data_IF_143223288604
#
_entry.id   IF_143223288604
#
_cell.length_a   1.000
_cell.length_b   1.000
_cell.length_c   1.000
_cell.angle_alpha   90.00
_cell.angle_beta   90.00
_cell.angle_gamma   90.00
#
_symmetry.space_group_name_H-M   'P 1'
#
loop_
_entity.id
_entity.type
_entity.pdbx_description
1 polymer ?
#
# COMPACT_ATOMS: atom_id res chain seq x y z
N UNK A 1 -8.81 -15.92 -23.34
CA UNK A 1 -9.92 -14.63 -22.27
C UNK A 1 -9.81 -15.70 -20.69
N UNK A 2 -9.03 -15.98 -20.42
CA UNK A 2 -8.67 -16.57 -19.49
C UNK A 2 -7.84 -15.72 -18.30
N UNK A 3 -6.94 -14.62 -18.28
CA UNK A 3 -6.06 -13.57 -17.42
C UNK A 3 -7.07 -12.65 -16.96
N UNK A 4 -8.18 -12.40 -17.23
CA UNK A 4 -8.60 -10.96 -17.07
C UNK A 4 -9.45 -11.47 -15.62
N UNK A 5 -10.66 -12.13 -15.60
CA UNK A 5 -11.40 -12.29 -14.41
C UNK A 5 -9.90 -12.86 -12.87
N UNK A 6 -9.14 -13.10 -13.46
CA UNK A 6 -7.97 -14.00 -12.24
C UNK A 6 -7.64 -12.86 -11.82
N UNK A 7 -7.39 -11.62 -12.47
CA UNK A 7 -6.45 -10.39 -12.21
C UNK A 7 -4.82 -11.08 -12.60
N UNK A 8 -4.85 -11.71 -13.22
CA UNK A 8 -3.20 -12.13 -13.64
C UNK A 8 -2.86 -11.58 -14.80
N UNK A 9 -3.30 -10.46 -14.97
CA UNK A 9 -3.02 -9.61 -16.97
C UNK A 9 -1.99 -9.14 -16.79
N UNK A 10 -0.83 -8.90 -17.04
CA UNK A 10 0.29 -7.81 -16.70
C UNK A 10 -0.39 -6.69 -17.39
N UNK A 11 0.29 -5.63 -16.13
CA UNK A 11 -0.38 -4.45 -16.19
C UNK A 11 0.83 -3.40 -16.29
N UNK A 12 0.65 -2.52 -17.64
CA UNK A 12 2.15 -1.48 -16.99
C UNK A 12 2.26 -0.67 -15.92
N UNK A 13 0.92 -0.23 -15.80
CA UNK A 13 0.76 0.47 -14.08
C UNK A 13 1.60 -0.25 -13.20
N UNK A 14 1.26 -1.53 -13.12
CA UNK A 14 1.98 -2.53 -11.73
C UNK A 14 3.48 -2.73 -12.30
N UNK A 15 4.42 -2.24 -13.11
CA UNK A 15 5.47 -2.56 -13.40
C UNK A 15 5.76 -3.91 -14.13
N UNK A 16 5.15 -4.58 -13.69
CA UNK A 16 4.91 -6.10 -14.37
C UNK A 16 5.17 -6.23 -16.00
N UNK A 17 4.98 -4.80 -17.08
CA UNK A 17 5.62 -4.66 -18.18
C UNK A 17 6.50 -3.79 -18.25
N UNK A 18 7.81 -4.69 -18.16
CA UNK A 18 9.10 -3.55 -18.18
C UNK A 18 9.88 -4.41 -18.94
N UNK A 19 11.00 -3.61 -19.29
CA UNK A 19 12.23 -3.94 -19.94
C UNK A 19 12.86 -4.99 -18.84
N UNK A 20 13.39 -4.17 -17.70
CA UNK A 20 13.99 -5.14 -16.75
C UNK A 20 12.64 -6.26 -15.82
N UNK A 21 13.17 -7.43 -16.63
CA UNK A 21 12.58 -8.43 -15.76
C UNK A 21 12.83 -8.64 -14.78
N UNK A 22 14.46 -8.79 -14.84
CA UNK A 22 14.89 -9.40 -13.59
C UNK A 22 14.25 -8.52 -12.07
N UNK A 23 14.88 -7.17 -12.40
CA UNK A 23 13.92 -6.32 -11.41
C UNK A 23 12.65 -6.50 -10.94
N UNK A 24 11.77 -6.49 -11.73
CA UNK A 24 10.37 -6.68 -11.64
C UNK A 24 10.04 -8.27 -10.78
N UNK A 25 10.71 -9.39 -10.83
CA UNK A 25 10.95 -10.66 -10.40
C UNK A 25 11.21 -10.41 -9.50
N UNK A 26 12.25 -9.71 -9.08
CA UNK A 26 12.93 -9.90 -7.27
C UNK A 26 11.63 -9.03 -6.11
N UNK A 27 11.37 -7.65 -7.15
CA UNK A 27 10.32 -7.02 -6.21
C UNK A 27 9.28 -7.57 -6.25
N UNK A 28 8.63 -8.53 -7.12
CA UNK A 28 7.46 -9.19 -7.03
C UNK A 28 7.73 -10.26 -5.78
N UNK A 29 8.70 -10.96 -5.93
CA UNK A 29 9.04 -11.98 -4.58
C UNK A 29 9.75 -11.35 -3.18
N UNK A 30 9.83 -9.80 -3.29
CA UNK A 30 10.05 -9.38 -2.26
C UNK A 30 8.28 -9.06 -1.31
N UNK A 31 7.47 -9.31 -1.96
CA UNK A 31 5.89 -8.82 -1.41
C UNK A 31 5.36 -7.25 -1.73
N UNK A 32 5.98 -7.09 -2.87
CA UNK A 32 5.60 -5.19 -3.31
C UNK A 32 4.05 -5.47 -2.99
N UNK A 33 3.36 -4.31 -2.56
CA UNK A 33 1.91 -4.34 -2.02
C UNK A 33 1.79 -3.01 -2.96
N UNK A 34 1.08 -3.38 -3.85
CA UNK A 34 0.11 -1.79 -4.97
C UNK A 34 -0.56 -1.64 -3.72
N UNK A 35 -1.26 0.02 -3.93
CA UNK A 35 -2.27 0.74 -3.04
C UNK A 35 -2.61 1.60 -4.48
N UNK A 36 -3.93 1.56 -4.42
CA UNK A 36 -4.56 2.43 -5.06
C UNK A 36 -5.77 3.15 -4.86
N UNK A 37 -5.85 4.59 -5.13
CA UNK A 37 -7.13 5.43 -4.45
C UNK A 37 -7.91 5.19 -5.19
N UNK A 38 -9.24 4.86 -4.69
CA UNK A 38 -10.86 5.07 -4.58
C UNK A 38 -11.41 6.62 -5.42
N UNK A 39 -12.52 6.28 -5.60
CA UNK A 39 -12.98 7.43 -5.94
C UNK A 39 -13.38 9.01 -5.10
N UNK A 40 -13.19 7.97 -3.86
CA UNK A 40 -13.55 8.80 -2.60
C UNK A 40 -12.32 9.42 -2.12
N UNK A 41 -10.71 9.10 -2.56
CA UNK A 41 -9.61 9.45 -2.01
C UNK A 41 -9.17 8.75 -1.04
N UNK A 42 -9.88 7.39 -0.76
CA UNK A 42 -9.38 6.71 0.29
C UNK A 42 -8.37 5.72 -0.68
N UNK A 43 -7.24 5.31 0.23
CA UNK A 43 -6.57 4.92 -0.21
C UNK A 43 -6.82 3.48 0.99
N UNK A 44 -6.62 2.14 0.29
CA UNK A 44 -6.76 0.80 0.97
C UNK A 44 -5.44 0.02 0.60
N UNK A 45 -4.82 -0.71 1.80
CA UNK A 45 -3.46 -1.30 1.62
C UNK A 45 -3.46 -2.66 2.95
N UNK A 46 -3.26 -4.30 2.52
CA UNK A 46 -3.19 -4.43 3.07
C UNK A 46 -1.56 -4.69 3.58
N UNK A 47 -1.37 -4.59 5.33
CA UNK A 47 -0.32 -4.23 5.37
C UNK A 47 0.53 -5.44 6.52
N UNK A 48 -0.29 -6.46 6.51
CA UNK A 48 0.26 -8.03 6.94
C UNK A 48 -0.80 -8.88 7.56
N UNK A 49 -0.41 -9.62 8.26
CA UNK A 49 -1.14 -10.61 8.57
C UNK A 49 -1.40 -10.24 10.52
N UNK A 50 -2.17 -11.25 11.08
CA UNK A 50 -2.58 -10.96 12.58
C UNK A 50 -1.61 -12.37 13.10
N UNK A 51 -0.69 -13.03 12.36
CA UNK A 51 0.36 -13.69 12.61
C UNK A 51 1.90 -13.10 13.01
N UNK A 52 1.95 -12.04 12.01
CA UNK A 52 2.96 -11.34 12.02
C UNK A 52 3.18 -10.67 13.21
N UNK A 53 4.49 -10.48 13.61
CA UNK A 53 5.14 -10.17 14.80
C UNK A 53 4.67 -8.48 14.81
N UNK A 54 4.37 -7.91 16.19
CA UNK A 54 3.95 -6.62 16.62
C UNK A 54 5.27 -5.33 15.65
N UNK A 55 6.54 -5.79 15.61
CA UNK A 55 7.68 -5.19 14.94
C UNK A 55 7.66 -5.26 13.44
N UNK A 56 6.82 -6.08 12.94
CA UNK A 56 7.00 -6.42 11.71
C UNK A 56 5.62 -5.41 11.22
N UNK A 57 4.92 -5.41 12.03
CA UNK A 57 3.51 -4.62 11.41
C UNK A 57 3.93 -3.39 11.86
N UNK A 58 4.82 -2.59 12.93
CA UNK A 58 4.80 -1.42 12.92
C UNK A 58 5.67 -0.88 11.74
N UNK A 59 6.65 -1.88 11.21
CA UNK A 59 8.01 -1.18 10.16
C UNK A 59 6.61 -0.86 8.78
N UNK A 60 6.16 -2.30 8.74
CA UNK A 60 4.88 -2.30 7.49
C UNK A 60 4.21 -1.05 7.50
N UNK A 61 3.93 -0.38 8.37
CA UNK A 61 2.88 0.83 8.43
C UNK A 61 3.92 2.14 8.15
N UNK A 62 4.45 1.98 8.62
CA UNK A 62 5.65 3.23 8.34
C UNK A 62 6.54 2.91 6.98
N UNK A 63 6.99 2.14 6.49
CA UNK A 63 7.11 2.23 5.21
C UNK A 63 5.93 2.24 4.50
N UNK A 64 4.53 2.43 4.35
CA UNK A 64 3.42 2.68 3.67
C UNK A 64 3.01 3.99 4.00
N UNK A 65 3.37 4.77 4.62
CA UNK A 65 2.95 5.60 5.14
C UNK A 65 3.68 6.87 4.57
N UNK A 66 5.20 6.40 4.56
CA UNK A 66 6.26 6.89 3.79
C UNK A 66 6.07 6.95 2.42
N UNK A 67 5.95 5.11 1.66
CA UNK A 67 5.55 5.24 0.03
C UNK A 67 4.67 6.81 0.25
N UNK A 68 3.10 6.52 0.66
CA UNK A 68 2.40 7.60 0.45
C UNK A 68 2.71 9.13 0.29
N UNK A 69 3.68 9.58 1.35
CA UNK A 69 4.18 10.91 1.38
C UNK A 69 5.01 11.24 0.07
N UNK A 70 5.58 10.40 -0.69
CA UNK A 70 6.77 10.20 -1.74
C UNK A 70 5.56 10.29 -2.94
N UNK A 71 4.23 9.49 -2.43
CA UNK A 71 3.46 9.81 -3.99
C UNK A 71 2.41 10.71 -3.61
N UNK A 72 2.94 11.73 -2.97
CA UNK A 72 1.90 12.91 -2.60
C UNK A 72 2.08 14.09 -4.57
N UNK A 73 0.93 13.99 -4.83
CA UNK A 73 0.80 15.05 -6.38
C UNK A 73 1.66 16.06 -5.94
N UNK A 74 2.37 17.20 -6.51
CA UNK A 74 2.25 18.54 -6.24
C UNK A 74 1.61 19.57 -6.29
N UNK A 75 0.08 19.28 -6.67
CA UNK A 75 -1.06 20.10 -6.57
C UNK A 75 -1.64 20.05 -5.31
N UNK A 76 -1.08 18.72 -4.43
CA UNK A 76 -2.05 18.60 -3.31
C UNK A 76 -1.47 19.74 -2.19
N UNK A 77 -2.47 20.79 -1.71
CA UNK A 77 -2.32 21.74 -0.48
C UNK A 77 -2.97 21.11 0.64
N UNK A 78 -2.08 21.83 1.59
CA UNK A 78 -2.53 21.12 3.26
C UNK A 78 -1.75 19.92 3.34
N UNK A 79 -2.24 18.95 4.60
CA UNK A 79 -2.16 18.27 5.13
C UNK A 79 -2.81 16.80 4.28
N UNK A 80 -2.04 16.27 3.92
CA UNK A 80 -2.13 15.32 2.95
C UNK A 80 -2.59 14.04 3.13
N UNK A 81 -2.21 13.35 4.58
CA UNK A 81 -2.93 12.28 5.39
C UNK A 81 -3.75 13.31 6.23
N UNK A 82 -5.10 13.02 6.33
CA UNK A 82 -5.80 13.38 7.09
C UNK A 82 -6.15 12.85 8.25
N UNK A 83 -6.30 11.17 8.11
CA UNK A 83 -6.64 10.42 8.96
C UNK A 83 -6.42 8.91 8.48
N UNK A 84 -5.90 8.00 9.44
CA UNK A 84 -5.05 6.79 9.50
C UNK A 84 -6.06 5.77 10.06
N UNK A 85 -6.82 5.06 9.64
CA UNK A 85 -8.04 3.52 10.41
C UNK A 85 -6.88 2.21 9.78
N UNK A 86 -6.52 1.48 11.21
CA UNK A 86 -6.60 0.31 11.24
C UNK A 86 -7.20 -1.05 11.56
N UNK A 87 -7.67 -1.96 10.70
CA UNK A 87 -8.82 -2.63 10.87
C UNK A 87 -8.20 -3.99 10.23
N UNK A 88 -8.22 -5.31 11.05
CA UNK A 88 -8.17 -7.01 10.75
C UNK A 88 -9.79 -7.13 9.60
N UNK A 89 -9.82 -7.83 9.24
CA UNK A 89 -10.89 -8.22 7.58
C UNK A 89 -12.07 -8.39 8.96
N UNK A 90 -12.28 -8.60 9.80
CA UNK A 90 -13.89 -9.09 10.46
C UNK A 90 -13.83 -8.36 11.76
N UNK A 91 -12.61 -7.38 11.87
CA UNK A 91 -12.58 -6.54 13.59
C UNK A 91 -12.95 -5.28 13.68
N UNK A 92 -13.42 -4.77 14.46
CA UNK A 92 -13.63 -3.40 14.63
C UNK A 92 -12.07 -2.44 13.73
N UNK A 93 -12.72 -1.18 13.43
CA UNK A 93 -11.64 -0.27 13.07
C UNK A 93 -11.57 0.82 14.20
N UNK A 94 -10.03 0.91 14.61
CA UNK A 94 -8.97 1.81 15.24
C UNK A 94 -8.62 2.87 14.01
N UNK A 95 -9.02 4.23 15.26
CA UNK A 95 -8.09 5.13 14.20
C UNK A 95 -6.41 4.73 15.11
N UNK A 96 -5.72 5.47 14.43
CA UNK A 96 -4.17 5.54 14.55
C UNK A 96 -3.71 7.21 14.47
N UNK A 97 -2.84 7.87 14.95
CA UNK A 97 -3.07 8.77 15.23
C UNK A 97 -1.41 8.83 14.30
N UNK A 98 -1.47 10.10 13.42
CA UNK A 98 -0.68 10.28 11.97
C UNK A 98 0.73 10.80 12.66
N UNK A 99 0.72 11.42 13.85
CA UNK A 99 1.66 12.27 14.49
C UNK A 99 2.77 11.24 14.95
N UNK A 100 2.47 10.19 15.36
CA UNK A 100 2.78 9.42 16.09
C UNK A 100 3.30 8.11 15.63
N UNK A 101 3.52 8.14 14.14
CA UNK A 101 3.54 7.13 12.98
C UNK A 101 5.21 7.80 12.41
N UNK A 102 5.04 9.35 12.62
CA UNK A 102 6.09 9.94 11.99
C UNK A 102 7.55 9.73 12.62
N UNK A 103 8.88 10.20 12.03
CA UNK A 103 9.84 10.59 12.85
C UNK A 103 9.85 12.38 12.45
#
# INVERSE_FOLDING_TARGET
KVLGPRGLMPNPKVGTVTPNVAQAVKDAKGGAVEFRVEKAGIVHAGIGKASFTDEALVINVKALIEALNRSKPSGAKGVFIKRVGLSSTMGPGFKVDVSSIGA
#
